data_IF_693891129605
#
_entry.id   IF_693891129605
#
_cell.length_a   1.000
_cell.length_b   1.000
_cell.length_c   1.000
_cell.angle_alpha   90.00
_cell.angle_beta   90.00
_cell.angle_gamma   90.00
#
_symmetry.space_group_name_H-M   'P 1'
#
loop_
_entity.id
_entity.type
_entity.pdbx_description
1 polymer ?
#
# COMPACT_ATOMS: atom_id res chain seq x y z
N UNK A 1 15.61 -8.43 3.47
CA UNK A 1 14.33 -7.60 3.99
C UNK A 1 13.30 -7.04 3.15
N UNK A 2 11.98 -6.93 3.53
CA UNK A 2 11.07 -5.81 2.44
C UNK A 2 11.34 -4.88 2.97
N UNK A 3 11.62 -3.77 2.31
CA UNK A 3 11.31 -2.35 2.78
C UNK A 3 9.63 -1.95 2.38
N UNK A 4 9.19 -1.23 3.14
CA UNK A 4 8.04 -0.53 2.64
C UNK A 4 8.15 1.06 2.72
N UNK A 5 7.98 1.25 1.65
CA UNK A 5 7.61 3.43 1.74
C UNK A 5 6.26 3.62 1.54
N UNK A 6 6.24 4.41 2.66
CA UNK A 6 4.97 4.50 3.54
C UNK A 6 4.53 5.96 3.86
N UNK A 7 3.70 6.47 3.59
CA UNK A 7 3.23 8.10 3.92
C UNK A 7 3.02 8.48 5.75
N UNK A 8 3.68 9.11 5.96
CA UNK A 8 3.63 9.20 7.34
C UNK A 8 3.52 11.30 7.27
N UNK A 9 2.34 11.67 8.56
CA UNK A 9 1.86 12.46 8.38
C UNK A 9 2.37 12.83 9.55
N UNK A 10 1.88 14.33 10.46
CA UNK A 10 2.19 14.47 12.39
C UNK A 10 2.12 13.78 12.79
N UNK A 11 2.64 13.43 13.93
CA UNK A 11 2.46 12.68 15.02
C UNK A 11 2.50 11.05 14.58
N UNK A 12 3.33 10.80 13.75
CA UNK A 12 3.43 8.95 13.16
C UNK A 12 2.29 9.02 12.52
N UNK A 13 1.06 9.98 12.24
CA UNK A 13 -0.26 9.07 11.19
C UNK A 13 0.21 8.69 10.29
N UNK A 14 -0.44 7.83 9.68
CA UNK A 14 -0.45 6.78 8.83
C UNK A 14 -1.54 6.75 7.79
N UNK A 15 -1.93 7.77 7.33
CA UNK A 15 -3.29 7.47 6.52
C UNK A 15 -3.67 7.06 5.48
N UNK A 16 -3.10 6.84 4.91
CA UNK A 16 -2.96 6.00 3.21
C UNK A 16 -3.38 4.50 3.30
N UNK A 17 -4.75 4.34 2.74
CA UNK A 17 -5.49 3.21 3.01
C UNK A 17 -4.95 2.06 2.21
N UNK A 18 -3.47 2.84 0.65
CA UNK A 18 -3.17 2.21 -0.30
C UNK A 18 -1.80 1.32 0.55
N UNK A 19 -1.52 2.20 1.16
CA UNK A 19 -0.13 1.81 2.14
C UNK A 19 -0.80 0.43 2.87
N UNK A 20 -1.89 1.12 3.34
CA UNK A 20 -2.10 -0.10 4.50
C UNK A 20 -2.73 -1.81 4.01
N UNK A 21 -3.29 -1.43 2.42
CA UNK A 21 -3.54 -2.64 1.80
C UNK A 21 -2.14 -3.68 1.91
N UNK A 22 -0.86 -2.90 1.52
CA UNK A 22 0.72 -3.77 1.51
C UNK A 22 0.97 -4.16 2.85
N UNK A 23 0.74 -3.47 3.74
CA UNK A 23 0.72 -4.00 5.14
C UNK A 23 -0.25 -4.61 5.44
N UNK A 24 -1.24 -5.21 5.69
CA UNK A 24 -2.10 -6.07 5.65
C UNK A 24 -1.68 -7.21 4.51
N UNK A 25 -1.12 -7.28 3.54
CA UNK A 25 -0.58 -8.29 2.60
C UNK A 25 0.28 -8.64 3.35
N UNK A 26 1.27 -7.92 3.41
CA UNK A 26 2.53 -8.17 3.97
C UNK A 26 2.76 -9.35 5.78
N UNK A 27 1.38 -8.39 6.56
CA UNK A 27 0.94 -9.44 8.03
C UNK A 27 0.62 -10.85 7.22
N UNK A 28 -0.42 -10.78 6.24
CA UNK A 28 -0.94 -12.20 6.25
C UNK A 28 -0.18 -13.49 5.89
N UNK A 29 0.60 -12.52 4.80
CA UNK A 29 1.30 -13.62 4.73
C UNK A 29 2.92 -14.06 5.87
N UNK A 30 2.92 -13.40 6.90
CA UNK A 30 3.84 -13.26 7.84
C UNK A 30 5.04 -13.60 7.43
N UNK A 31 5.47 -12.41 6.66
CA UNK A 31 6.95 -11.55 6.23
C UNK A 31 7.05 -10.67 6.79
N UNK A 32 8.25 -10.24 7.29
CA UNK A 32 8.81 -9.00 7.91
C UNK A 32 9.26 -8.22 6.96
N UNK A 33 9.11 -6.84 7.24
CA UNK A 33 9.20 -5.67 6.15
C UNK A 33 9.56 -4.74 7.34
N UNK A 34 10.58 -3.41 6.41
CA UNK A 34 11.33 -2.18 7.54
C UNK A 34 10.26 -1.14 6.81
N UNK A 35 9.63 -0.14 7.54
CA UNK A 35 9.26 0.90 7.09
C UNK A 35 9.96 1.97 6.76
N UNK A 36 9.58 2.50 5.69
CA UNK A 36 10.60 3.78 5.44
C UNK A 36 9.68 5.10 5.08
N UNK A 37 9.68 5.43 6.35
CA UNK A 37 8.56 6.69 6.58
C UNK A 37 8.59 7.55 5.03
N UNK A 38 7.85 8.54 4.42
CA UNK A 38 8.10 9.64 3.63
C UNK A 38 6.53 10.45 3.97
N UNK A 39 7.42 11.55 3.77
CA UNK A 39 6.46 12.93 4.04
C UNK A 39 5.49 13.02 2.44
N UNK A 40 4.47 13.88 2.32
CA UNK A 40 4.24 14.89 0.85
C UNK A 40 5.72 15.44 0.15
N UNK A 41 6.33 15.71 1.23
CA UNK A 41 7.31 16.62 0.74
C UNK A 41 8.99 16.15 0.12
N UNK A 42 8.43 14.29 0.53
CA UNK A 42 9.77 14.12 0.56
C UNK A 42 9.74 12.67 -0.87
N UNK A 43 9.25 13.19 -2.45
CA UNK A 43 9.38 12.68 -3.41
C UNK A 43 10.35 11.90 -4.01
N UNK A 44 11.18 12.14 -3.91
CA UNK A 44 12.86 12.33 -3.93
C UNK A 44 12.73 10.65 -3.30
N UNK A 45 12.62 10.33 -2.27
CA UNK A 45 12.76 9.05 -1.68
C UNK A 45 12.20 7.63 -3.12
N UNK A 46 11.48 7.82 -3.47
CA UNK A 46 10.76 6.94 -4.23
C UNK A 46 11.30 7.39 -5.98
N UNK A 47 11.77 8.07 -6.39
CA UNK A 47 12.51 8.23 -7.88
C UNK A 47 12.79 7.19 -7.95
N UNK A 48 13.88 6.28 -7.38
CA UNK A 48 14.16 5.27 -7.75
C UNK A 48 13.44 4.10 -8.54
N UNK A 49 11.99 4.19 -8.01
CA UNK A 49 10.79 3.15 -8.21
C UNK A 49 9.67 4.02 -9.63
N UNK A 50 10.44 5.54 -10.05
CA UNK A 50 9.79 6.10 -11.28
C UNK A 50 8.25 6.61 -10.88
N UNK A 51 7.81 6.87 -9.53
CA UNK A 51 6.71 6.85 -8.95
C UNK A 51 6.72 7.89 -8.16
N UNK A 52 5.59 8.47 -7.53
CA UNK A 52 5.34 10.13 -6.89
C UNK A 52 4.28 9.81 -5.80
N UNK A 53 4.19 8.18 -5.53
CA UNK A 53 3.26 7.82 -4.69
C UNK A 53 3.56 6.54 -3.85
N UNK A 54 3.04 6.57 -2.95
CA UNK A 54 3.26 5.14 -2.30
C UNK A 54 2.20 4.65 -2.30
N UNK A 55 2.13 3.34 -1.90
CA UNK A 55 3.03 2.52 -1.33
C UNK A 55 4.04 2.06 -2.60
N UNK A 56 5.15 1.84 -2.02
CA UNK A 56 6.58 1.61 -3.04
C UNK A 56 7.45 0.29 -2.17
N UNK A 57 7.10 -1.18 -2.37
CA UNK A 57 8.04 -1.67 -1.88
C UNK A 57 9.38 -1.78 -2.74
N UNK A 58 10.35 -2.34 -1.84
CA UNK A 58 11.86 -3.27 -2.58
C UNK A 58 11.48 -4.33 -1.82
N UNK A 59 11.77 -5.32 -3.09
CA UNK A 59 12.05 -6.80 -2.25
C UNK A 59 13.40 -7.27 -2.92
N UNK A 60 14.48 -7.30 -1.88
CA UNK A 60 15.61 -7.67 -2.97
C UNK A 60 15.77 -6.30 -4.06
N UNK A 61 16.33 -7.48 -5.12
CA UNK A 61 16.43 -6.20 -6.34
C UNK A 61 14.95 -5.68 -6.82
N UNK A 62 13.83 -6.29 -6.17
CA UNK A 62 12.69 -6.26 -6.84
C UNK A 62 12.15 -5.01 -6.36
N UNK A 63 11.48 -3.96 -7.38
CA UNK A 63 11.29 -2.97 -6.45
C UNK A 63 9.61 -2.67 -7.60
N UNK A 64 8.36 -2.66 -6.39
CA UNK A 64 7.05 -3.10 -7.30
C UNK A 64 6.50 -1.51 -6.48
N UNK A 65 5.45 -0.94 -7.50
CA UNK A 65 4.87 0.31 -7.22
C UNK A 65 3.19 -0.19 -7.30
N UNK A 66 2.56 0.42 -7.04
CA UNK A 66 0.71 0.11 -6.86
C UNK A 66 0.39 -0.95 -5.86
N UNK A 67 -0.59 -0.84 -5.03
CA UNK A 67 -0.71 -1.51 -4.18
C UNK A 67 -1.19 -2.60 -4.80
N UNK A 68 -1.97 -2.69 -5.71
CA UNK A 68 -2.58 -3.99 -6.43
C UNK A 68 -1.23 -4.93 -7.14
N UNK A 69 -0.46 -4.50 -7.61
CA UNK A 69 0.85 -4.82 -8.18
C UNK A 69 1.69 -5.29 -7.00
N UNK A 70 1.88 -4.50 -5.50
CA UNK A 70 2.11 -5.56 -4.77
C UNK A 70 1.95 -6.69 -4.48
N UNK A 71 0.14 -6.58 -4.06
CA UNK A 71 -0.46 -7.68 -3.29
C UNK A 71 0.03 -8.95 -5.11
N UNK A 72 -0.33 -8.71 -6.04
CA UNK A 72 0.33 -9.37 -7.18
C UNK A 72 1.90 -10.46 -6.71
N UNK A 73 2.67 -8.93 -6.94
CA UNK A 73 3.94 -9.72 -6.61
C UNK A 73 4.56 -10.40 -5.49
N UNK A 74 3.67 -9.95 -3.80
CA UNK A 74 3.53 -10.77 -3.06
C UNK A 74 3.13 -12.71 -3.23
N UNK A 75 1.50 -12.36 -3.70
CA UNK A 75 1.70 -14.19 -3.86
C UNK A 75 1.73 -14.80 -4.65
N UNK A 76 2.78 -14.03 -6.29
CA UNK A 76 3.48 -14.99 -6.62
C UNK A 76 4.97 -15.31 -6.27
N UNK A 77 5.49 -14.26 -5.41
CA UNK A 77 6.68 -14.71 -4.39
C UNK A 77 7.02 -14.97 -3.62
N UNK A 78 5.79 -15.20 -2.81
CA UNK A 78 5.46 -15.86 -1.41
C UNK A 78 4.11 -17.15 -1.20
N UNK A 79 4.14 -17.65 -1.83
CA UNK A 79 2.69 -18.52 -2.51
C UNK A 79 2.22 -19.17 -1.17
N UNK A 80 3.11 -19.63 0.13
CA UNK A 80 2.60 -20.14 1.31
C UNK A 80 1.20 -19.84 2.03
N UNK A 81 1.02 -18.78 2.06
CA UNK A 81 -0.44 -18.08 2.64
C UNK A 81 -1.12 -16.93 1.80
N UNK A 82 -1.71 -17.98 0.74
CA UNK A 82 -2.15 -17.12 -0.45
C UNK A 82 -3.04 -16.22 0.52
N UNK A 83 -3.27 -14.86 -0.73
CA UNK A 83 -4.12 -13.75 -0.64
C UNK A 83 -5.57 -13.71 -1.18
N UNK A 84 -5.51 -14.62 -2.53
CA UNK A 84 -6.71 -14.59 -3.39
C UNK A 84 -7.42 -16.18 -2.78
N UNK A 85 -6.49 -16.77 -2.66
CA UNK A 85 -6.73 -18.45 -2.69
C UNK A 85 -7.27 -18.55 -4.59
N UNK A 86 -8.00 -19.71 -4.59
CA UNK A 86 -8.78 -19.83 -5.89
C UNK A 86 -9.29 -18.92 -6.93
N UNK A 87 -9.91 -18.07 -5.96
CA UNK A 87 -10.69 -16.89 -6.46
C UNK A 87 -10.55 -15.72 -7.01
N UNK A 88 -9.05 -15.60 -7.70
CA UNK A 88 -7.95 -14.72 -7.80
C UNK A 88 -9.12 -13.42 -8.85
N UNK A 89 -10.07 -13.80 -9.63
CA UNK A 89 -10.58 -12.53 -10.34
C UNK A 89 -11.73 -12.14 -9.02
N UNK A 90 -12.47 -12.45 -8.14
CA UNK A 90 -13.41 -12.26 -6.92
C UNK A 90 -12.36 -10.91 -6.44
N UNK A 91 -10.69 -11.45 -6.16
CA UNK A 91 -10.24 -10.40 -5.28
C UNK A 91 -10.20 -9.03 -6.11
N UNK A 92 -9.86 -9.31 -7.41
CA UNK A 92 -9.77 -7.89 -8.34
C UNK A 92 -11.05 -7.53 -8.20
N UNK A 93 -11.95 -8.19 -8.42
CA UNK A 93 -13.34 -7.18 -8.59
C UNK A 93 -13.26 -6.58 -7.25
N UNK A 94 -13.24 -6.89 -6.42
CA UNK A 94 -13.41 -6.27 -4.64
C UNK A 94 -12.92 -5.43 -4.87
N UNK A 95 -11.22 -5.18 -5.55
CA UNK A 95 -10.28 -4.46 -5.24
C UNK A 95 -10.97 -2.99 -6.09
N UNK A 96 -11.06 -3.46 -7.48
CA UNK A 96 -11.68 -2.55 -8.01
C UNK A 96 -12.96 -1.80 -7.88
N UNK A 97 -13.67 -2.21 -7.04
CA UNK A 97 -15.25 -1.86 -6.57
C UNK A 97 -14.68 -0.84 -5.30
N UNK A 98 -13.87 -1.35 -4.90
CA UNK A 98 -13.31 -0.60 -3.48
C UNK A 98 -12.52 0.74 -3.90
N UNK A 99 -11.64 0.83 -5.31
CA UNK A 99 -11.02 1.66 -5.72
C UNK A 99 -12.22 2.89 -6.71
N UNK A 100 -13.38 1.97 -7.03
CA UNK A 100 -14.00 3.16 -7.88
C UNK A 100 -15.29 3.47 -7.29
N UNK A 101 -15.74 3.24 -6.18
CA UNK A 101 -16.69 3.14 -5.91
C UNK A 101 -16.99 3.50 -4.02
N UNK A 102 -16.33 2.86 -3.03
CA UNK A 102 -16.15 2.69 -1.72
C UNK A 102 -15.02 4.27 -1.61
N UNK A 103 -13.78 4.05 -2.07
CA UNK A 103 -12.49 4.83 -1.67
C UNK A 103 -13.09 6.24 -1.96
N UNK A 104 -13.97 6.61 -3.37
CA UNK A 104 -13.86 7.86 -3.32
C UNK A 104 -15.47 8.43 -2.25
N UNK A 105 -16.02 7.47 -2.05
CA UNK A 105 -17.32 7.86 -1.33
C UNK A 105 -16.69 8.59 -0.19
N UNK A 106 -16.01 7.58 0.77
CA UNK A 106 -14.70 8.01 1.98
C UNK A 106 -13.80 9.06 2.18
N UNK A 107 -13.39 9.15 1.21
CA UNK A 107 -11.90 10.14 0.51
C UNK A 107 -12.36 11.59 1.32
N UNK A 108 -13.33 12.05 0.86
CA UNK A 108 -13.81 13.49 1.26
C UNK A 108 -13.65 13.84 2.60
N UNK A 109 -14.97 12.55 3.82
CA UNK A 109 -15.09 12.74 5.15
C UNK A 109 -13.50 12.62 5.61
N UNK A 110 -12.65 11.23 5.00
CA UNK A 110 -11.64 11.58 5.90
C UNK A 110 -10.25 12.26 5.78
N UNK A 111 -10.44 13.01 4.67
CA UNK A 111 -9.60 14.08 3.92
C UNK A 111 -9.84 15.34 5.00
N UNK A 112 -11.16 15.23 5.10
CA UNK A 112 -11.60 16.66 6.04
C UNK A 112 -10.99 16.34 7.55
N UNK A 113 -11.24 15.27 7.85
CA UNK A 113 -10.41 14.99 9.25
C UNK A 113 -9.41 14.90 9.75
N UNK A 114 -8.43 14.23 8.43
CA UNK A 114 -6.89 14.80 8.43
C UNK A 114 -6.19 16.46 8.19
N UNK A 115 -6.99 17.03 7.80
CA UNK A 115 -6.70 18.54 7.64
C UNK A 115 -7.82 19.39 8.28
N UNK A 116 -8.77 19.03 9.33
CA UNK A 116 -8.78 19.88 10.57
C UNK A 116 -8.11 20.27 11.76
N UNK A 117 -7.96 21.13 11.79
CA UNK A 117 -6.85 21.56 12.81
C UNK A 117 -7.41 21.86 14.44
N UNK A 118 -8.15 20.94 14.39
CA UNK A 118 -8.45 20.92 15.80
C UNK A 118 -7.78 20.41 16.78
#
# INVERSE_FOLDING_TARGET
>A
MITLYDLVLQDDRRPSPFCWRAKFALKHKGLAWRDEPMGFTEKQKIAFAQSQTVPVIHDGPTVVKDSWAIAQHLESAYPEKPLFGPARHHAHFVASWVDSAVQPALFPIVVSDLYDPK
#
